data_IF_752057565276
#
_entry.id   IF_752057565276
#
_cell.length_a   1.000
_cell.length_b   1.000
_cell.length_c   1.000
_cell.angle_alpha   90.00
_cell.angle_beta   90.00
_cell.angle_gamma   90.00
#
_symmetry.space_group_name_H-M   'P 1'
#
loop_
_entity.id
_entity.type
_entity.pdbx_description
1 polymer ?
#
# COMPACT_ATOMS: atom_id res chain seq x y z
N UNK A 1 0.47 -5.40 13.47
CA UNK A 1 -0.88 -4.72 12.94
C UNK A 1 -0.58 -3.79 12.18
N UNK A 2 -0.53 -3.85 10.67
CA UNK A 2 -0.12 -2.33 9.83
C UNK A 2 -1.77 -1.65 10.22
N UNK A 3 -1.06 -0.20 10.53
CA UNK A 3 -2.09 0.37 11.54
C UNK A 3 -2.77 1.25 10.42
N UNK A 4 -4.15 1.43 10.45
CA UNK A 4 -4.98 2.45 9.59
C UNK A 4 -4.12 4.16 9.11
N UNK A 5 -3.16 3.94 9.93
CA UNK A 5 -2.01 5.59 9.73
C UNK A 5 -1.17 5.42 8.63
N UNK A 6 -0.88 4.26 8.03
CA UNK A 6 -0.46 4.63 6.70
C UNK A 6 -0.68 5.42 5.83
N UNK A 7 -0.66 6.89 5.96
CA UNK A 7 -0.79 8.20 5.72
C UNK A 7 0.06 7.97 4.27
N UNK A 8 0.19 7.30 3.47
CA UNK A 8 1.30 7.53 2.34
C UNK A 8 2.56 6.78 2.39
N UNK A 9 2.60 5.66 3.58
CA UNK A 9 3.62 5.06 3.72
C UNK A 9 3.55 3.45 3.22
N UNK A 10 2.62 3.12 2.27
CA UNK A 10 2.08 2.03 2.05
C UNK A 10 1.13 1.54 0.63
N UNK A 11 1.40 0.67 0.05
CA UNK A 11 0.67 0.65 -1.26
C UNK A 11 -0.92 -0.45 -0.88
N UNK A 12 -1.44 -0.05 -2.29
CA UNK A 12 -2.83 -1.50 -1.83
C UNK A 12 -2.19 -2.54 -2.36
N UNK A 13 -2.93 -3.55 -1.45
CA UNK A 13 -2.61 -5.02 -1.73
C UNK A 13 -2.72 -5.43 -2.97
N UNK A 14 -2.06 -5.82 -3.70
CA UNK A 14 -2.32 -6.06 -5.05
C UNK A 14 -2.75 -7.72 -4.90
N UNK A 15 -2.74 -8.36 -3.83
CA UNK A 15 -3.88 -9.98 -3.69
C UNK A 15 -5.27 -9.08 -3.33
N UNK A 16 -5.79 -8.16 -3.12
CA UNK A 16 -6.64 -7.53 -2.51
C UNK A 16 -7.32 -6.97 -3.77
N UNK A 17 -6.56 -6.25 -4.48
CA UNK A 17 -7.11 -5.90 -5.90
C UNK A 17 -7.39 -6.83 -6.83
N UNK A 18 -6.81 -7.99 -6.81
CA UNK A 18 -7.10 -9.37 -7.86
C UNK A 18 -8.00 -10.52 -7.20
N UNK A 19 -8.22 -9.84 -6.14
CA UNK A 19 -9.48 -10.38 -5.58
C UNK A 19 -10.86 -10.32 -6.03
N UNK A 20 -11.16 -10.43 -7.12
CA UNK A 20 -12.30 -10.20 -7.89
C UNK A 20 -13.77 -10.26 -7.04
N UNK A 21 -14.49 -9.34 -7.14
CA UNK A 21 -15.66 -9.28 -5.76
C UNK A 21 -16.35 -10.69 -6.37
N UNK A 22 -16.51 -11.31 -7.46
CA UNK A 22 -16.61 -12.33 -7.83
C UNK A 22 -16.69 -13.26 -7.34
N UNK A 23 -15.62 -13.71 -6.00
CA UNK A 23 -14.63 -14.83 -5.57
C UNK A 23 -15.52 -14.52 -3.90
N UNK A 24 -16.19 -13.21 -3.28
CA UNK A 24 -17.07 -12.90 -2.39
C UNK A 24 -18.52 -13.97 -2.09
N UNK A 25 -18.81 -13.53 -3.91
CA UNK A 25 -20.40 -14.70 -4.17
C UNK A 25 -20.20 -15.66 -4.39
N UNK A 26 -19.40 -16.49 -4.55
CA UNK A 26 -19.22 -17.91 -5.40
C UNK A 26 -19.54 -18.68 -4.66
N UNK A 27 -20.14 -18.27 -3.25
CA UNK A 27 -20.65 -19.91 -2.44
C UNK A 27 -22.24 -19.33 -1.88
N UNK A 28 -23.12 -20.56 -2.08
CA UNK A 28 -24.06 -20.52 -2.21
C UNK A 28 -24.64 -20.10 -0.14
N UNK A 29 -23.97 -20.47 0.60
CA UNK A 29 -23.84 -20.45 2.49
C UNK A 29 -23.13 -19.23 3.04
N UNK A 30 -22.40 -18.41 2.06
CA UNK A 30 -22.00 -17.02 1.76
C UNK A 30 -20.23 -17.47 2.30
N UNK A 31 -19.52 -16.86 1.85
CA UNK A 31 -17.81 -16.93 1.53
C UNK A 31 -17.28 -16.29 3.29
N UNK A 32 -16.92 -17.88 4.16
CA UNK A 32 -16.02 -16.99 5.15
C UNK A 32 -15.57 -15.61 5.18
N UNK A 33 -15.40 -14.69 5.47
CA UNK A 33 -14.56 -13.64 5.50
C UNK A 33 -13.24 -14.00 5.73
N UNK A 34 -12.37 -14.25 5.46
CA UNK A 34 -11.06 -15.09 5.15
C UNK A 34 -10.03 -14.02 5.00
N UNK A 35 -9.26 -13.35 5.80
CA UNK A 35 -8.50 -12.26 5.96
C UNK A 35 -7.30 -12.62 4.99
N UNK A 36 -6.77 -11.91 4.01
CA UNK A 36 -5.86 -11.78 2.47
C UNK A 36 -4.70 -12.26 3.90
N UNK A 37 -4.05 -13.44 3.43
CA UNK A 37 -2.84 -13.79 3.80
C UNK A 37 -1.34 -12.65 3.36
N UNK A 38 -1.72 -11.72 2.59
CA UNK A 38 -0.58 -11.08 2.32
C UNK A 38 -1.20 -9.43 3.13
N UNK A 39 -2.30 -8.94 3.49
CA UNK A 39 -2.43 -7.79 4.24
C UNK A 39 -2.87 -7.69 5.34
N UNK A 40 -3.06 -9.43 6.05
CA UNK A 40 -3.67 -9.80 7.13
C UNK A 40 -5.39 -8.61 6.81
N UNK A 41 -5.85 -8.84 6.05
CA UNK A 41 -7.25 -8.29 5.98
C UNK A 41 -7.31 -6.62 5.72
N UNK A 42 -5.59 -5.97 6.01
CA UNK A 42 -6.42 -4.93 6.47
C UNK A 42 -6.03 -3.91 4.82
N UNK A 43 -5.63 -4.58 3.49
CA UNK A 43 -5.83 -4.09 2.54
C UNK A 43 -4.82 -3.50 1.68
N UNK A 44 -3.65 -2.92 3.00
CA UNK A 44 -2.54 -1.85 2.55
C UNK A 44 -1.21 -2.59 3.14
N UNK A 45 -0.44 -2.88 2.34
CA UNK A 45 0.66 -3.45 2.55
C UNK A 45 1.63 -1.78 2.98
N UNK A 46 2.64 -2.01 3.95
CA UNK A 46 3.70 -1.39 4.10
C UNK A 46 4.62 -0.93 3.59
N UNK A 47 5.28 0.10 2.88
CA UNK A 47 6.42 0.02 2.64
C UNK A 47 8.01 -0.13 3.17
N UNK A 48 8.58 -0.74 3.57
CA UNK A 48 10.08 -0.75 4.07
C UNK A 48 10.64 0.12 4.19
N UNK A 49 11.17 0.27 5.52
CA UNK A 49 11.68 1.86 5.73
C UNK A 49 12.65 2.08 4.15
N UNK A 50 13.40 1.21 3.56
CA UNK A 50 14.16 1.45 2.36
C UNK A 50 13.25 2.05 1.56
N UNK A 51 12.05 1.60 1.26
CA UNK A 51 11.54 2.43 -0.19
C UNK A 51 10.48 3.92 0.49
N UNK A 52 10.55 3.99 1.62
CA UNK A 52 10.01 5.25 2.26
C UNK A 52 11.74 6.20 1.84
N UNK A 53 12.87 6.23 2.21
CA UNK A 53 13.49 6.86 2.21
C UNK A 53 14.28 7.21 0.42
N UNK A 54 13.77 6.14 -0.45
CA UNK A 54 14.36 6.17 -1.60
C UNK A 54 12.76 7.24 -2.32
N UNK A 55 11.64 6.59 -1.86
CA UNK A 55 10.34 7.50 -2.36
C UNK A 55 10.23 9.34 -1.66
N UNK A 56 11.50 9.62 -0.82
CA UNK A 56 11.36 10.78 0.03
C UNK A 56 12.66 11.35 -0.97
N UNK A 57 13.47 11.02 -1.00
CA UNK A 57 14.84 11.65 -1.56
C UNK A 57 14.63 11.71 -3.13
N UNK A 58 13.43 10.79 -3.79
CA UNK A 58 13.39 11.40 -5.29
C UNK A 58 12.09 12.66 -4.80
N UNK A 59 11.87 12.81 -3.91
CA UNK A 59 10.70 13.69 -3.90
C UNK A 59 11.48 14.92 -3.49
N UNK A 60 12.18 14.91 -2.59
CA UNK A 60 13.73 16.08 -2.29
C UNK A 60 13.81 16.15 -3.44
N UNK A 61 14.49 15.58 -4.29
CA UNK A 61 15.40 16.06 -5.46
C UNK A 61 14.28 16.94 -6.85
N UNK A 62 13.18 16.30 -6.50
CA UNK A 62 12.23 16.94 -7.87
C UNK A 62 12.00 18.20 -7.37
N UNK A 63 11.46 18.56 -6.37
CA UNK A 63 10.83 19.66 -5.84
C UNK A 63 11.93 21.20 -5.18
N UNK A 64 12.59 20.16 -4.60
CA UNK A 64 13.41 21.37 -3.55
C UNK A 64 15.24 21.33 -4.12
N UNK A 65 16.00 20.18 -4.69
CA UNK A 65 17.45 20.97 -5.03
C UNK A 65 17.27 21.21 -6.87
N UNK A 66 15.73 20.89 -7.71
CA UNK A 66 16.00 21.76 -8.67
C UNK A 66 15.78 22.70 -9.04
N UNK A 67 15.80 23.65 -7.95
CA UNK A 67 15.34 24.94 -7.28
C UNK A 67 16.78 25.93 -6.95
N UNK A 68 17.62 24.67 -7.01
CA UNK A 68 19.32 25.43 -6.11
C UNK A 68 19.76 26.21 -7.02
N UNK A 69 19.38 27.25 -7.45
CA UNK A 69 20.55 28.35 -7.41
C UNK A 69 21.07 28.44 -5.96
N UNK A 70 22.10 27.56 -6.17
CA UNK A 70 23.05 27.82 -5.39
C UNK A 70 23.83 29.06 -5.50
N UNK A 71 24.17 30.72 -4.78
CA UNK A 71 25.09 31.45 -4.97
C UNK A 71 26.01 31.28 -4.38
#
# INVERSE_FOLDING_TARGET
>A
MPDPSLHGNGEDCPACALRREADRDRTVYGSARLDCNNCHGTGRIAYTVRQVYEIQLAEARKHYWSQKQYA
#
